data_IF_109728812214
#
_entry.id   IF_109728812214
#
_cell.length_a   1.000
_cell.length_b   1.000
_cell.length_c   1.000
_cell.angle_alpha   90.00
_cell.angle_beta   90.00
_cell.angle_gamma   90.00
#
_symmetry.space_group_name_H-M   'P 1'
#
loop_
_entity.id
_entity.type
_entity.pdbx_description
1 polymer ?
#
# COMPACT_ATOMS: atom_id res chain seq x y z
N UNK A 1 -22.51 -0.86 -2.18
CA UNK A 1 -21.55 -0.79 -1.03
C UNK A 1 -20.24 -1.53 -2.00
N UNK A 2 -19.44 -1.17 -1.62
CA UNK A 2 -17.97 -1.63 -2.37
C UNK A 2 -18.03 -3.00 -2.03
N UNK A 3 -17.84 -3.70 -2.59
CA UNK A 3 -17.57 -4.95 -2.34
C UNK A 3 -16.15 -5.19 -2.07
N UNK A 4 -15.85 -6.32 -0.64
CA UNK A 4 -14.83 -6.63 -0.42
C UNK A 4 -14.24 -7.62 -0.64
N UNK A 5 -12.72 -7.85 -1.42
CA UNK A 5 -12.12 -8.68 -2.15
C UNK A 5 -11.18 -9.39 -0.84
N UNK A 6 -10.91 -10.82 -1.11
CA UNK A 6 -9.97 -11.42 -0.27
C UNK A 6 -8.61 -11.03 -0.87
N UNK A 7 -7.86 -11.26 0.07
CA UNK A 7 -6.45 -11.50 -0.14
C UNK A 7 -6.22 -13.07 -0.72
N UNK A 8 -5.04 -13.18 -1.44
CA UNK A 8 -4.55 -12.43 -2.32
C UNK A 8 -5.00 -11.31 -3.55
N UNK A 9 -4.83 -9.98 -3.37
CA UNK A 9 -5.86 -9.55 -4.31
C UNK A 9 -4.74 -8.69 -5.51
N UNK A 10 -5.14 -9.03 -6.77
CA UNK A 10 -4.44 -7.48 -7.54
C UNK A 10 -5.52 -7.24 -8.37
N UNK A 11 -4.83 -5.22 -8.86
CA UNK A 11 -5.59 -4.93 -9.67
C UNK A 11 -4.63 -4.29 -10.56
N UNK A 12 -5.40 -4.34 -11.86
CA UNK A 12 -4.69 -3.58 -13.45
C UNK A 12 -5.62 -2.50 -13.15
N UNK A 13 -4.72 -1.11 -13.11
CA UNK A 13 -4.53 -0.36 -13.13
C UNK A 13 -5.47 0.53 -14.31
N UNK A 14 -5.44 -0.13 -15.22
CA UNK A 14 -6.07 -0.18 -17.00
C UNK A 14 -5.09 1.03 -17.27
N UNK A 15 -4.57 1.63 -17.07
CA UNK A 15 -2.96 2.49 -18.36
C UNK A 15 -2.02 2.02 -17.33
N UNK A 16 -0.77 2.51 -17.79
CA UNK A 16 0.36 2.67 -17.41
C UNK A 16 0.43 4.11 -15.94
N UNK A 17 0.81 4.15 -14.98
CA UNK A 17 0.99 4.84 -14.05
C UNK A 17 2.80 5.38 -13.92
N UNK A 18 2.53 7.06 -14.19
CA UNK A 18 3.59 7.58 -13.79
C UNK A 18 3.66 7.66 -12.40
N UNK A 19 4.75 7.09 -11.95
CA UNK A 19 4.47 6.75 -10.42
C UNK A 19 5.10 8.52 -10.00
N UNK A 20 5.82 9.33 -10.64
CA UNK A 20 6.52 10.58 -10.00
C UNK A 20 5.82 11.59 -9.42
N UNK A 21 4.81 11.70 -9.84
CA UNK A 21 3.20 12.41 -9.34
C UNK A 21 2.15 11.43 -9.42
N UNK A 22 2.36 10.62 -8.80
CA UNK A 22 0.64 9.73 -8.62
C UNK A 22 0.67 9.60 -7.04
N UNK A 23 -0.77 9.47 -6.88
CA UNK A 23 -1.35 9.19 -5.25
C UNK A 23 -2.29 8.40 -5.49
N UNK A 24 -2.04 7.08 -4.45
CA UNK A 24 -2.54 6.06 -4.45
C UNK A 24 -3.22 5.67 -3.19
N UNK A 25 -4.50 5.26 -3.18
CA UNK A 25 -5.09 5.43 -1.84
C UNK A 25 -5.88 4.15 -1.96
N UNK A 26 -5.34 3.26 -1.08
CA UNK A 26 -5.96 1.90 -0.74
C UNK A 26 -6.64 1.54 0.96
N UNK A 27 -8.10 1.15 0.77
CA UNK A 27 -8.96 1.02 2.10
C UNK A 27 -8.81 -0.37 2.00
N UNK A 28 -9.09 -0.59 3.72
CA UNK A 28 -9.31 -2.03 4.17
C UNK A 28 -9.85 -2.47 5.56
N UNK A 29 -10.51 -3.43 5.57
CA UNK A 29 -10.93 -4.08 7.19
C UNK A 29 -10.06 -5.19 7.64
N UNK A 30 -9.35 -4.78 8.63
CA UNK A 30 -8.64 -6.16 9.57
C UNK A 30 -9.73 -7.05 10.35
N UNK A 31 -10.01 -8.18 9.56
CA UNK A 31 -10.75 -9.21 10.67
C UNK A 31 -10.76 -9.33 11.74
N UNK A 32 -11.62 -9.66 12.81
CA UNK A 32 -11.19 -9.96 13.95
C UNK A 32 -12.08 -11.87 13.95
N UNK A 33 -10.96 -12.50 13.05
CA UNK A 33 -11.61 -13.63 12.88
C UNK A 33 -10.89 -14.90 13.96
N UNK A 34 -10.23 -14.50 15.35
CA UNK A 34 -9.84 -15.18 16.10
C UNK A 34 -8.38 -15.47 16.34
N UNK A 35 -7.80 -15.36 14.69
CA UNK A 35 -6.51 -15.92 14.35
C UNK A 35 -5.72 -14.98 15.45
N UNK A 36 -4.32 -15.43 15.92
CA UNK A 36 -3.51 -14.16 16.39
C UNK A 36 -2.36 -13.17 15.93
N UNK A 37 -1.98 -14.40 14.40
CA UNK A 37 -1.43 -12.69 13.79
C UNK A 37 -1.86 -12.12 12.56
N UNK A 38 -2.06 -11.66 11.56
CA UNK A 38 -2.78 -10.80 10.63
C UNK A 38 -1.73 -10.46 10.04
N UNK A 39 -1.14 -10.65 8.55
CA UNK A 39 0.13 -9.74 7.31
C UNK A 39 -0.38 -9.30 6.26
N UNK A 40 -0.50 -7.92 5.87
CA UNK A 40 -0.97 -7.93 4.73
C UNK A 40 0.52 -7.04 4.26
N UNK A 41 0.69 -7.07 2.63
CA UNK A 41 1.51 -6.14 2.28
C UNK A 41 0.70 -5.75 0.85
N UNK A 42 0.74 -4.03 0.96
CA UNK A 42 0.51 -3.30 -0.52
C UNK A 42 1.87 -2.88 -1.14
N UNK A 43 1.77 -3.42 -2.40
CA UNK A 43 3.01 -3.43 -3.20
C UNK A 43 2.55 -2.75 -4.64
N UNK A 44 3.60 -2.06 -5.43
CA UNK A 44 3.54 -1.91 -6.97
C UNK A 44 3.79 -3.03 -7.49
N UNK A 45 3.15 -3.06 -8.79
CA UNK A 45 3.73 -4.31 -9.58
C UNK A 45 4.00 -3.82 -11.13
N UNK A 46 5.13 -4.12 -11.87
CA UNK A 46 4.87 -4.13 -13.12
C UNK A 46 4.49 -4.88 -14.52
N UNK A 47 4.75 -5.96 -13.65
CA UNK A 47 4.01 -7.34 -14.06
C UNK A 47 2.89 -8.00 -13.47
N UNK A 48 1.76 -8.84 -13.93
CA UNK A 48 0.76 -9.95 -13.53
C UNK A 48 1.38 -10.92 -12.56
N UNK A 49 1.98 -11.25 -13.53
CA UNK A 49 2.29 -12.85 -12.85
C UNK A 49 3.49 -12.84 -11.88
N UNK A 50 3.74 -11.97 -11.36
CA UNK A 50 5.09 -11.92 -9.65
C UNK A 50 4.38 -12.00 -8.60
N UNK A 51 3.21 -13.13 -8.28
CA UNK A 51 3.18 -13.39 -7.25
C UNK A 51 4.34 -14.03 -6.01
N UNK A 52 5.01 -14.17 -6.77
CA UNK A 52 6.81 -14.54 -5.82
C UNK A 52 7.95 -13.00 -5.90
N UNK A 53 7.79 -12.44 -6.68
CA UNK A 53 8.95 -11.47 -7.31
C UNK A 53 8.16 -9.95 -6.49
N UNK A 54 8.89 -9.79 -5.38
CA UNK A 54 8.56 -8.00 -5.00
C UNK A 54 9.36 -7.43 -6.17
N UNK A 55 9.18 -6.76 -6.94
CA UNK A 55 9.82 -5.78 -7.75
C UNK A 55 9.58 -4.76 -7.82
N UNK A 56 8.93 -4.41 -5.89
CA UNK A 56 8.14 -3.09 -6.06
C UNK A 56 8.93 -1.75 -5.52
N UNK A 57 8.74 -1.01 -5.89
CA UNK A 57 9.79 0.49 -5.54
C UNK A 57 9.44 0.37 -4.45
N UNK A 58 8.24 0.36 -3.74
CA UNK A 58 7.98 0.69 -2.08
C UNK A 58 6.64 -0.40 -1.99
N UNK A 59 7.18 -1.36 -1.02
CA UNK A 59 5.83 -2.27 -0.33
C UNK A 59 5.78 -1.29 1.16
N UNK A 60 4.56 -1.47 1.42
CA UNK A 60 3.75 -1.18 3.00
C UNK A 60 3.71 -2.66 3.26
N UNK A 61 4.07 -3.11 4.06
CA UNK A 61 3.96 -4.23 5.39
C UNK A 61 3.14 -3.95 6.34
N UNK A 62 2.39 -4.71 6.71
CA UNK A 62 1.66 -4.48 8.47
C UNK A 62 0.90 -6.06 8.64
N UNK A 63 1.79 -6.17 9.77
CA UNK A 63 1.41 -7.19 10.89
C UNK A 63 0.27 -6.79 11.78
N UNK A 64 -0.51 -7.12 11.49
CA UNK A 64 -1.62 -6.77 12.86
C UNK A 64 -1.26 -8.25 14.06
N UNK A 65 -0.95 -7.62 15.42
CA UNK A 65 -0.76 -9.17 16.27
C UNK A 65 -2.07 -9.10 17.14
N UNK A 66 -1.75 -10.05 17.79
CA UNK A 66 -2.74 -11.08 18.87
C UNK A 66 -3.66 -9.77 19.30
N UNK A 67 -2.04 -8.98 20.14
CA UNK A 67 -2.65 -7.85 21.33
C UNK A 67 -3.52 -6.40 20.13
N UNK A 68 -4.12 -6.22 19.18
CA UNK A 68 -4.72 -5.65 18.72
C UNK A 68 -3.89 -4.85 17.75
N UNK A 69 -2.17 -4.52 18.26
CA UNK A 69 -1.71 -3.36 17.67
C UNK A 69 -1.06 -3.53 16.23
N UNK A 70 -0.73 -3.27 15.15
CA UNK A 70 0.03 -3.26 13.90
C UNK A 70 1.88 -3.55 14.21
N UNK A 71 2.73 -4.31 13.81
CA UNK A 71 3.68 -4.15 13.48
C UNK A 71 3.55 -3.32 11.66
N UNK A 72 4.54 -2.40 11.34
CA UNK A 72 4.33 -2.15 10.08
C UNK A 72 6.05 -1.98 9.79
N UNK A 73 6.19 -2.77 8.18
CA UNK A 73 7.00 -2.45 7.85
C UNK A 73 7.35 -1.54 6.28
N UNK A 74 7.65 -0.55 6.35
CA UNK A 74 7.76 0.19 5.17
C UNK A 74 8.95 -0.10 4.28
N UNK A 75 9.06 -0.94 3.15
CA UNK A 75 10.41 -1.57 2.42
C UNK A 75 10.54 -0.70 1.08
N UNK A 76 11.59 -0.52 0.32
CA UNK A 76 11.89 -0.30 -0.95
C UNK A 76 12.74 -1.66 -1.76
N UNK A 77 12.05 -1.93 -2.41
CA UNK A 77 13.27 -3.09 -2.87
C UNK A 77 13.52 -2.07 -4.51
N UNK A 78 15.11 -2.10 -4.14
CA UNK A 78 16.26 -2.27 -5.59
C UNK A 78 16.10 -3.92 -6.38
N UNK A 79 16.06 -3.57 -7.40
CA UNK A 79 16.02 -5.45 -8.14
C UNK A 79 17.20 -6.43 -7.30
N UNK A 80 16.36 -7.20 -5.99
CA UNK A 80 17.12 -8.22 -5.84
C UNK A 80 17.68 -7.88 -4.22
N UNK A 81 17.31 -6.95 -3.62
CA UNK A 81 17.91 -6.26 -2.41
C UNK A 81 16.35 -5.60 -1.80
N UNK A 82 15.62 -6.32 -0.66
CA UNK A 82 14.80 -5.50 0.18
C UNK A 82 15.77 -4.93 1.39
N UNK A 83 15.93 -3.52 1.23
CA UNK A 83 16.12 -2.43 2.01
C UNK A 83 14.64 -2.33 3.17
N UNK A 84 14.48 -2.44 4.66
CA UNK A 84 13.77 -1.51 5.42
C UNK A 84 14.18 -0.29 5.59
N UNK A 85 13.24 0.47 4.94
CA UNK A 85 13.12 2.41 5.59
C UNK A 85 12.73 2.60 6.84
N UNK A 86 11.69 1.57 7.35
CA UNK A 86 10.98 1.93 8.55
C UNK A 86 10.70 0.77 9.31
N UNK A 87 10.33 0.37 10.60
CA UNK A 87 9.91 -0.28 11.55
C UNK A 87 9.50 0.67 12.28
N UNK A 88 7.83 0.37 12.64
CA UNK A 88 7.21 0.88 13.33
C UNK A 88 6.28 -0.09 14.41
N UNK A 89 7.05 -0.36 15.69
CA UNK A 89 6.26 -1.11 16.50
C UNK A 89 5.20 -0.62 17.26
N UNK A 90 3.80 -1.14 17.51
CA UNK A 90 2.52 -1.34 18.04
C UNK A 90 2.14 0.07 17.82
N UNK A 91 2.25 -0.05 16.19
CA UNK A 91 1.26 0.97 15.76
C UNK A 91 -0.28 1.04 15.25
N UNK A 92 -0.80 2.10 15.85
CA UNK A 92 -2.46 1.63 16.72
C UNK A 92 -3.70 2.22 15.65
N UNK A 93 -3.08 3.02 14.48
CA UNK A 93 -4.11 3.22 13.19
C UNK A 93 -4.40 2.13 12.24
N UNK A 94 -4.06 0.63 13.26
CA UNK A 94 -4.17 -0.74 12.06
C UNK A 94 -4.79 -1.39 13.20
N UNK A 95 -5.71 -1.45 13.11
CA UNK A 95 -6.26 -2.71 14.43
C UNK A 95 -6.74 -3.52 13.99
N UNK A 96 -7.19 -4.81 14.77
CA UNK A 96 -8.32 -5.85 14.19
C UNK A 96 -9.63 -4.75 14.54
N UNK A 97 -10.97 -5.79 13.44
CA UNK A 97 -12.17 -5.00 13.48
C UNK A 97 -12.14 -3.65 13.23
N UNK A 98 -11.23 -3.37 12.92
CA UNK A 98 -10.80 -1.72 12.68
C UNK A 98 -10.85 -1.72 10.57
N UNK A 99 -11.97 -0.33 10.08
CA UNK A 99 -11.51 0.48 8.61
C UNK A 99 -10.07 0.73 8.46
N UNK A 100 -9.17 0.96 7.73
CA UNK A 100 -7.71 1.40 7.34
C UNK A 100 -7.97 2.01 6.14
N UNK A 101 -7.10 3.53 6.22
CA UNK A 101 -6.57 3.83 4.76
C UNK A 101 -4.92 4.36 4.65
N UNK A 102 -4.38 3.57 3.75
CA UNK A 102 -2.81 3.93 3.41
C UNK A 102 -2.85 4.78 2.02
N UNK A 103 -2.61 5.87 1.99
CA UNK A 103 -2.28 6.93 1.34
C UNK A 103 -0.79 6.67 1.08
N UNK A 104 0.10 6.35 -0.25
CA UNK A 104 1.28 6.86 -0.82
C UNK A 104 1.25 7.90 -1.69
N UNK A 105 1.95 8.91 -1.09
CA UNK A 105 1.97 10.06 -2.04
C UNK A 105 3.54 10.42 -2.70
N UNK A 106 3.30 9.63 -3.91
CA UNK A 106 4.66 10.12 -4.72
C UNK A 106 5.25 11.03 -5.28
N UNK A 107 6.30 11.28 -5.36
CA UNK A 107 7.29 12.57 -6.23
C UNK A 107 8.04 11.80 -6.79
N UNK A 108 8.80 12.62 -7.38
CA UNK A 108 10.06 12.22 -8.71
C UNK A 108 11.52 11.87 -7.42
N UNK A 109 11.24 12.11 -6.13
CA UNK A 109 12.44 12.45 -4.89
C UNK A 109 12.02 11.68 -4.05
N UNK A 110 10.41 11.44 -3.88
CA UNK A 110 10.06 10.84 -2.26
C UNK A 110 8.70 9.97 -2.62
N UNK A 111 8.44 9.31 -1.34
CA UNK A 111 7.42 8.78 -1.07
C UNK A 111 6.93 8.93 -0.35
N UNK A 112 5.72 9.84 0.61
CA UNK A 112 5.07 10.14 1.69
C UNK A 112 4.58 8.98 1.74
N UNK A 113 4.30 8.26 3.50
CA UNK A 113 3.39 6.93 3.29
C UNK A 113 2.43 7.64 4.46
N UNK A 114 1.09 7.64 4.32
CA UNK A 114 -0.16 8.22 5.32
C UNK A 114 -0.78 7.35 5.91
N UNK A 115 -0.86 6.90 6.81
CA UNK A 115 -2.12 5.69 7.77
C UNK A 115 -3.43 6.28 8.38
N UNK A 116 -4.32 6.67 7.79
CA UNK A 116 -5.47 7.05 8.59
C UNK A 116 -5.56 9.08 8.75
N UNK A 117 -4.35 9.60 7.45
CA UNK A 117 -4.05 10.33 7.42
C UNK A 117 -3.06 11.19 8.40
N UNK A 118 -2.22 10.11 8.91
CA UNK A 118 -1.23 10.20 9.77
C UNK A 118 -0.13 10.19 8.91
N UNK A 119 0.68 11.26 8.34
CA UNK A 119 2.08 10.69 7.85
C UNK A 119 3.21 9.81 8.88
N UNK A 120 3.77 8.58 8.39
CA UNK A 120 4.50 7.81 8.85
C UNK A 120 5.92 8.38 8.64
N UNK A 121 6.26 9.27 7.41
CA UNK A 121 7.31 9.74 6.75
C UNK A 121 7.71 9.56 5.44
N UNK A 122 8.68 10.52 5.13
CA UNK A 122 9.07 10.87 3.98
C UNK A 122 10.37 9.77 3.33
N UNK A 123 9.72 9.46 2.34
CA UNK A 123 10.91 8.49 2.11
C UNK A 123 11.60 8.45 1.17
N UNK A 124 12.94 8.52 0.64
CA UNK A 124 13.74 8.79 -0.68
C UNK A 124 12.96 7.63 -1.36
N UNK A 125 13.37 7.84 -2.97
CA UNK A 125 12.92 6.77 -4.13
C UNK A 125 14.36 6.56 -3.92
N UNK A 126 14.79 5.54 -4.19
CA UNK A 126 15.83 4.54 -4.31
C UNK A 126 16.12 3.32 -5.58
N UNK A 127 14.46 2.83 -6.11
CA UNK A 127 14.41 2.62 -7.23
C UNK A 127 13.37 3.29 -8.17
N UNK A 128 13.80 3.67 -9.51
CA UNK A 128 13.14 4.60 -10.26
C UNK A 128 12.64 3.35 -11.05
N UNK A 129 11.46 3.06 -10.82
CA UNK A 129 10.49 2.29 -11.32
C UNK A 129 9.71 4.01 -12.16
N UNK A 130 9.71 4.13 -13.35
CA UNK A 130 8.93 5.53 -14.16
C UNK A 130 7.85 4.89 -13.80
N UNK A 131 7.02 3.77 -14.39
CA UNK A 131 5.70 3.24 -14.23
C UNK A 131 5.33 2.32 -13.57
N UNK A 132 3.66 2.05 -13.15
CA UNK A 132 3.29 0.91 -12.46
C UNK A 132 1.74 1.01 -13.24
N UNK A 133 1.59 -0.57 -13.59
CA UNK A 133 0.66 -1.16 -13.97
C UNK A 133 -0.41 -1.69 -13.13
N UNK A 134 0.08 -2.35 -12.09
CA UNK A 134 -0.82 -3.64 -10.83
C UNK A 134 -0.73 -2.54 -9.46
N UNK A 135 -1.43 -2.81 -8.89
CA UNK A 135 -1.53 -2.97 -7.48
C UNK A 135 -1.51 -4.40 -6.88
N UNK A 136 -0.82 -4.81 -5.90
CA UNK A 136 -1.13 -5.65 -5.14
C UNK A 136 -1.43 -5.78 -3.82
N UNK A 137 -2.36 -6.58 -3.45
CA UNK A 137 -2.16 -7.03 -2.09
C UNK A 137 -2.24 -8.21 -1.75
N UNK A 138 -1.13 -8.87 -1.18
CA UNK A 138 -0.95 -10.20 -0.64
C UNK A 138 -1.01 -9.98 0.97
N UNK A 139 -0.69 -11.33 1.20
CA UNK A 139 -0.75 -11.65 3.11
C UNK A 139 -1.25 -12.77 3.23
N UNK A 140 -1.72 -13.31 4.86
CA UNK A 140 -2.19 -14.01 4.49
C UNK A 140 -4.40 -13.87 4.51
N UNK A 141 -4.47 -14.55 3.89
CA UNK A 141 -5.93 -14.64 3.48
C UNK A 141 -7.23 -13.99 3.85
N UNK A 142 -7.04 -13.77 5.51
CA UNK A 142 -8.18 -13.13 6.20
C UNK A 142 -8.38 -11.84 6.36
N UNK A 143 -7.46 -10.77 5.58
CA UNK A 143 -7.99 -9.25 5.60
C UNK A 143 -8.51 -9.14 4.65
N UNK A 144 -9.66 -8.38 4.83
CA UNK A 144 -10.37 -7.77 3.13
C UNK A 144 -10.24 -6.72 2.92
N UNK A 145 -9.80 -6.51 1.71
CA UNK A 145 -9.33 -5.41 1.45
C UNK A 145 -11.22 -4.41 0.67
N UNK A 146 -10.66 -3.39 0.69
CA UNK A 146 -12.10 -2.77 0.03
C UNK A 146 -10.69 -1.84 -0.92
N UNK A 147 -10.30 -2.00 -2.34
CA UNK A 147 -9.50 -0.96 -3.11
C UNK A 147 -10.48 -0.19 -3.26
N UNK A 148 -10.77 0.73 -2.81
CA UNK A 148 -10.88 1.85 -4.01
C UNK A 148 -9.82 2.63 -3.48
N UNK A 149 -8.45 1.99 -5.06
CA UNK A 149 -7.60 2.40 -5.22
C UNK A 149 -8.26 3.47 -6.68
N UNK A 150 -8.02 4.61 -5.54
CA UNK A 150 -7.84 6.41 -6.61
C UNK A 150 -6.33 6.37 -6.88
N UNK A 151 -6.25 6.44 -7.84
CA UNK A 151 -4.84 6.80 -8.51
C UNK A 151 -5.27 8.77 -8.77
N UNK A 152 -4.80 9.13 -8.73
CA UNK A 152 -4.42 10.88 -8.64
C UNK A 152 -3.54 11.16 -9.48
N UNK A 153 -3.40 11.63 -10.71
CA UNK A 153 -1.98 11.89 -11.35
C UNK A 153 -2.30 13.59 -11.59
N UNK A 154 -0.62 14.30 -11.39
CA UNK A 154 -0.92 16.01 -11.04
C UNK A 154 -1.78 16.64 -12.10
N UNK A 155 -2.13 16.35 -13.27
CA UNK A 155 -2.88 16.88 -14.43
C UNK A 155 -4.84 16.38 -13.66
N UNK A 156 -4.82 15.56 -12.93
CA UNK A 156 -6.21 15.46 -12.77
C UNK A 156 -6.45 16.12 -10.64
N UNK A 157 -5.65 16.55 -10.80
CA UNK A 157 -5.42 16.80 -9.41
C UNK A 157 -5.74 18.90 -9.64
N UNK A 158 -5.43 19.30 -10.84
CA UNK A 158 -5.56 20.46 -11.11
C UNK A 158 -7.09 20.55 -11.67
N UNK A 159 -8.13 19.56 -12.03
CA UNK A 159 -9.12 19.47 -12.48
C UNK A 159 -9.79 19.29 -11.64
N UNK A 160 -9.49 19.31 -9.67
CA UNK A 160 -10.17 19.38 -8.79
C UNK A 160 -10.68 20.19 -7.81
N UNK A 161 -10.01 21.43 -8.13
CA UNK A 161 -10.17 23.15 -7.44
C UNK A 161 -10.92 23.84 -8.53
N UNK A 162 -11.62 23.48 -9.27
CA UNK A 162 -11.98 24.91 -9.91
C UNK A 162 -13.24 24.13 -10.38
N UNK A 163 -14.23 24.09 -9.12
CA UNK A 163 -16.00 24.33 -9.34
C UNK A 163 -16.67 24.63 -8.07
#
# INVERSE_FOLDING_TARGET
>A
MPQEVPVPYLRNLDKLVQTDSAKFTIRGHVHHLGYDDQTFTIEWRDEEDSLKSWNAPIGFTARVKCNGFATIWIQCKEIGNPMTLMLINKFEGIRKGKDFEVVFDVSAQTIQVLVNGQPLGDFRRIAQSPTTQYLGVTGDGLALFRPDVKVCQDADVAKRFVN
#
